data_IF_388827315275
#
_entry.id   IF_388827315275
#
_cell.length_a   1.000
_cell.length_b   1.000
_cell.length_c   1.000
_cell.angle_alpha   90.00
_cell.angle_beta   90.00
_cell.angle_gamma   90.00
#
_symmetry.space_group_name_H-M   'P 1'
#
loop_
_entity.id
_entity.type
_entity.pdbx_description
1 polymer ?
#
# COMPACT_ATOMS: atom_id res chain seq x y z
N UNK A 1 30.14 -87.11 23.31
CA UNK A 1 29.19 -86.53 24.21
C UNK A 1 30.01 -85.18 24.38
N UNK A 2 29.35 -83.96 22.96
CA UNK A 2 29.96 -82.87 23.59
C UNK A 2 28.35 -81.81 23.51
N UNK A 3 28.64 -81.53 24.26
CA UNK A 3 27.16 -80.24 24.90
C UNK A 3 27.52 -79.25 24.16
N UNK A 4 26.97 -78.78 23.23
CA UNK A 4 26.63 -77.60 22.18
C UNK A 4 25.60 -76.43 23.90
N UNK A 5 26.23 -75.39 23.93
CA UNK A 5 25.53 -74.24 24.79
C UNK A 5 25.12 -73.44 23.56
N UNK A 6 23.91 -73.16 23.21
CA UNK A 6 23.28 -72.24 22.41
C UNK A 6 23.23 -71.07 23.21
N UNK A 7 23.90 -69.66 22.90
CA UNK A 7 24.19 -68.54 23.37
C UNK A 7 22.78 -67.61 22.77
N UNK A 8 22.03 -67.56 23.69
CA UNK A 8 20.54 -66.49 23.55
C UNK A 8 21.14 -65.16 23.35
N UNK A 9 21.43 -64.17 22.31
CA UNK A 9 21.76 -63.00 22.09
C UNK A 9 19.88 -62.35 22.22
N UNK A 10 19.91 -61.17 23.43
CA UNK A 10 18.88 -60.62 23.12
C UNK A 10 19.28 -59.07 22.88
N UNK A 11 18.58 -58.91 21.59
CA UNK A 11 18.47 -57.87 21.33
C UNK A 11 17.83 -56.69 21.72
N UNK A 12 18.27 -55.62 22.40
CA UNK A 12 16.88 -54.87 23.12
C UNK A 12 17.01 -54.02 21.89
N UNK A 13 16.23 -54.14 21.38
CA UNK A 13 15.61 -52.44 20.58
C UNK A 13 15.37 -51.51 21.45
N UNK A 14 16.13 -50.36 21.54
CA UNK A 14 15.87 -49.28 22.47
C UNK A 14 14.88 -48.35 21.41
N UNK A 15 13.54 -48.86 21.63
CA UNK A 15 13.10 -47.84 21.14
C UNK A 15 12.93 -46.42 22.00
N UNK A 16 13.72 -45.16 21.62
CA UNK A 16 13.76 -44.21 21.15
C UNK A 16 12.40 -43.52 20.98
N UNK A 17 11.47 -42.48 21.62
CA UNK A 17 10.76 -41.36 20.89
C UNK A 17 11.44 -41.27 20.41
N UNK A 18 10.99 -40.68 19.06
CA UNK A 18 11.19 -39.88 18.42
C UNK A 18 10.18 -38.92 19.08
N UNK A 19 10.13 -37.75 19.73
CA UNK A 19 9.90 -36.57 20.21
C UNK A 19 9.94 -35.84 19.16
N UNK A 20 9.15 -35.18 18.17
CA UNK A 20 9.65 -34.30 17.18
C UNK A 20 9.04 -33.41 17.80
N UNK A 21 10.31 -32.42 17.73
CA UNK A 21 10.35 -31.30 18.21
C UNK A 21 9.01 -30.50 17.72
N UNK A 22 8.17 -30.28 18.18
CA UNK A 22 6.95 -29.33 17.81
C UNK A 22 7.86 -28.25 17.77
N UNK A 23 8.51 -27.52 17.16
CA UNK A 23 8.89 -26.12 17.76
C UNK A 23 7.61 -25.19 17.87
N UNK A 24 7.39 -24.65 19.42
CA UNK A 24 5.72 -23.65 19.83
C UNK A 24 5.48 -23.19 18.37
N UNK A 25 4.27 -23.64 18.33
CA UNK A 25 3.64 -23.76 16.56
C UNK A 25 3.44 -21.97 16.21
N UNK A 26 4.14 -21.53 15.44
CA UNK A 26 4.17 -20.29 14.42
C UNK A 26 2.56 -20.22 14.52
N UNK A 27 2.16 -18.65 15.23
CA UNK A 27 0.93 -18.38 15.55
C UNK A 27 0.31 -18.60 14.05
N UNK A 28 -1.19 -18.87 13.61
CA UNK A 28 -1.22 -18.94 12.61
C UNK A 28 -1.70 -17.60 12.13
N UNK A 29 -2.09 -17.39 10.48
CA UNK A 29 -2.29 -16.56 10.18
C UNK A 29 -3.63 -15.11 10.66
N UNK A 30 -4.82 -16.46 10.90
CA UNK A 30 -5.47 -15.46 11.61
C UNK A 30 -5.44 -14.97 12.53
N UNK A 31 -4.74 -15.93 13.58
CA UNK A 31 -4.52 -15.38 14.95
C UNK A 31 -3.89 -13.94 14.53
N UNK A 32 -3.07 -14.10 13.95
CA UNK A 32 -2.35 -12.83 13.86
C UNK A 32 -2.84 -11.93 12.95
N UNK A 33 -3.79 -12.28 12.25
CA UNK A 33 -4.60 -10.79 11.94
C UNK A 33 -5.89 -10.19 12.96
N UNK A 34 -5.71 -11.49 13.59
CA UNK A 34 -7.17 -11.09 14.61
C UNK A 34 -6.67 -10.47 15.51
N UNK A 35 -5.20 -10.27 16.17
CA UNK A 35 -4.63 -8.56 16.83
C UNK A 35 -4.70 -7.41 16.34
N UNK A 36 -4.48 -7.56 14.86
CA UNK A 36 -4.55 -6.38 14.32
C UNK A 36 -6.10 -5.58 13.57
N UNK A 37 -6.86 -6.50 12.98
CA UNK A 37 -8.13 -6.31 12.73
C UNK A 37 -9.25 -6.80 13.25
N UNK A 38 -10.28 -6.50 12.82
CA UNK A 38 -11.41 -6.82 13.42
C UNK A 38 -12.06 -7.98 13.15
N UNK A 39 -12.21 -9.63 14.05
CA UNK A 39 -12.15 -10.57 13.85
C UNK A 39 -13.15 -11.14 12.14
N UNK A 40 -14.23 -10.38 11.94
CA UNK A 40 -14.87 -10.71 10.60
C UNK A 40 -14.07 -10.21 9.31
N UNK A 41 -13.43 -9.25 9.27
CA UNK A 41 -12.70 -8.44 8.21
C UNK A 41 -11.17 -9.32 8.39
N UNK A 42 -10.81 -9.80 9.63
CA UNK A 42 -9.58 -10.99 9.41
C UNK A 42 -9.88 -12.06 8.51
N UNK A 43 -11.10 -12.66 8.91
CA UNK A 43 -11.80 -14.28 8.75
C UNK A 43 -12.08 -14.09 6.88
N UNK A 44 -12.63 -12.80 6.91
CA UNK A 44 -12.94 -12.86 5.50
C UNK A 44 -11.75 -12.18 4.54
N UNK A 45 -10.27 -12.13 4.85
CA UNK A 45 -9.21 -11.66 4.48
C UNK A 45 -8.37 -12.73 3.82
N UNK A 46 -8.40 -13.79 5.24
CA UNK A 46 -8.11 -14.88 4.72
C UNK A 46 -8.64 -15.45 3.75
N UNK A 47 -9.72 -15.63 3.21
CA UNK A 47 -10.26 -16.30 2.20
C UNK A 47 -10.13 -15.85 1.26
N UNK A 48 -10.68 -14.22 0.80
CA UNK A 48 -10.49 -13.31 -0.47
C UNK A 48 -9.13 -13.53 -0.66
N UNK A 49 -8.39 -12.61 0.21
CA UNK A 49 -6.47 -12.14 0.22
C UNK A 49 -6.79 -10.77 -0.14
N UNK A 50 -8.20 -10.46 -0.70
CA UNK A 50 -8.09 -8.94 -1.03
C UNK A 50 -9.47 -8.51 -0.46
N UNK A 51 -9.82 -7.03 0.21
CA UNK A 51 -11.01 -6.88 0.36
C UNK A 51 -11.01 -5.09 -0.12
N UNK A 52 -12.25 -4.62 -1.16
CA UNK A 52 -12.22 -3.50 -1.16
C UNK A 52 -13.61 -3.22 -0.61
N UNK A 53 -13.47 -1.55 0.05
CA UNK A 53 -14.98 -0.91 0.34
C UNK A 53 -14.47 0.50 -0.25
N UNK A 54 -15.71 0.95 -1.20
CA UNK A 54 -15.81 2.15 -1.71
C UNK A 54 -17.62 2.99 -1.35
N UNK A 55 -16.87 4.37 -0.94
CA UNK A 55 -18.08 5.23 -0.14
C UNK A 55 -18.46 6.02 -0.97
N UNK A 56 -19.17 6.50 -0.95
CA UNK A 56 -19.49 8.02 -1.78
C UNK A 56 -20.94 8.88 -1.17
N UNK A 57 -20.92 10.03 -0.40
CA UNK A 57 -22.22 10.96 0.20
C UNK A 57 -22.84 9.45 0.78
N UNK A 58 -22.18 8.96 1.73
CA UNK A 58 -22.31 8.37 2.33
C UNK A 58 -23.10 8.90 3.94
N UNK A 59 -23.75 8.13 4.77
CA UNK A 59 -24.25 8.89 6.43
C UNK A 59 -22.53 8.60 6.80
N UNK A 60 -21.83 7.42 6.39
CA UNK A 60 -20.88 7.09 7.57
C UNK A 60 -20.05 7.08 6.58
N UNK A 61 -18.89 7.80 6.40
CA UNK A 61 -17.15 8.32 6.12
C UNK A 61 -16.57 7.97 6.71
N UNK A 62 -16.28 6.83 8.03
CA UNK A 62 -15.67 6.10 8.38
C UNK A 62 -15.07 4.79 7.48
N UNK A 63 -13.68 5.08 7.57
CA UNK A 63 -12.96 3.60 7.33
C UNK A 63 -13.76 2.47 7.91
N UNK A 64 -13.45 1.49 7.52
CA UNK A 64 -14.32 -0.33 8.38
C UNK A 64 -13.49 -1.05 8.63
N UNK A 65 -11.89 -0.71 7.83
CA UNK A 65 -10.92 -2.09 7.89
C UNK A 65 -9.36 -1.80 8.42
N UNK A 66 -9.71 -0.37 8.99
CA UNK A 66 -8.73 0.16 9.46
C UNK A 66 -7.59 -0.56 10.29
N UNK A 67 -6.26 -1.03 10.54
CA UNK A 67 -5.82 -2.04 11.42
C UNK A 67 -5.98 -1.21 12.93
N UNK A 68 -6.03 -2.19 13.52
CA UNK A 68 -5.90 -1.29 15.12
C UNK A 68 -4.12 -1.92 15.43
N UNK A 69 -3.54 -0.64 15.59
CA UNK A 69 -2.20 -0.19 15.34
C UNK A 69 -1.83 1.03 15.98
N UNK A 70 -0.46 1.72 16.50
CA UNK A 70 -0.11 3.10 16.62
C UNK A 70 -0.25 4.02 15.40
N UNK A 71 0.17 3.13 14.56
CA UNK A 71 0.32 3.67 13.15
C UNK A 71 -0.85 3.95 12.31
N UNK A 72 -1.77 3.49 12.76
CA UNK A 72 -2.95 3.59 11.97
C UNK A 72 -3.72 5.13 12.71
N UNK A 73 -3.98 5.02 14.08
CA UNK A 73 -3.93 5.95 15.37
C UNK A 73 -3.47 7.53 14.78
N UNK A 74 -2.11 7.51 14.52
CA UNK A 74 -1.32 8.52 13.80
C UNK A 74 -2.11 9.17 12.29
N UNK A 75 -1.96 7.98 11.87
CA UNK A 75 -2.29 8.48 10.12
C UNK A 75 -3.76 8.92 10.07
N UNK A 76 -4.89 7.92 11.14
CA UNK A 76 -6.18 8.93 10.69
C UNK A 76 -6.57 10.16 10.57
N UNK A 77 -5.78 10.63 11.51
CA UNK A 77 -5.95 12.44 11.91
C UNK A 77 -5.74 13.11 10.53
N UNK A 78 -4.58 12.63 9.78
CA UNK A 78 -3.98 13.18 8.64
C UNK A 78 -4.91 13.28 7.53
N UNK A 79 -5.49 12.20 7.51
CA UNK A 79 -7.03 11.89 6.63
C UNK A 79 -7.57 12.40 6.84
N UNK A 80 -8.47 12.26 7.84
CA UNK A 80 -9.82 12.21 8.41
C UNK A 80 -9.57 13.80 8.87
N UNK A 81 -9.48 15.10 8.52
CA UNK A 81 -9.14 16.47 8.61
C UNK A 81 -10.75 17.30 8.28
N UNK A 82 -11.32 16.38 7.87
CA UNK A 82 -12.67 16.62 7.05
C UNK A 82 -13.60 15.72 6.83
N UNK A 83 -15.02 15.67 6.64
CA UNK A 83 -15.80 14.40 5.70
C UNK A 83 -15.84 14.50 4.96
N UNK A 84 -15.23 13.43 4.47
CA UNK A 84 -15.04 13.46 2.58
C UNK A 84 -16.13 13.02 1.88
N UNK A 85 -16.66 13.21 0.70
CA UNK A 85 -17.52 12.84 0.03
C UNK A 85 -17.33 11.13 -0.71
N UNK A 86 -16.05 11.02 -0.74
CA UNK A 86 -15.66 9.77 -1.45
C UNK A 86 -14.39 9.38 -0.04
N UNK A 87 -14.80 8.13 -0.05
CA UNK A 87 -13.90 7.00 0.70
C UNK A 87 -13.27 5.39 0.08
N UNK A 88 -12.56 5.27 -0.28
CA UNK A 88 -12.14 4.10 -0.98
C UNK A 88 -10.83 3.47 0.07
N UNK A 89 -11.48 2.25 0.38
CA UNK A 89 -10.63 1.33 1.27
C UNK A 89 -10.70 -0.03 0.95
N UNK A 90 -9.18 -0.40 0.96
CA UNK A 90 -8.38 -1.63 0.12
C UNK A 90 -7.42 -2.09 0.77
N UNK A 91 -7.75 -3.10 1.37
CA UNK A 91 -6.87 -4.31 2.09
C UNK A 91 -6.53 -5.62 1.58
N UNK A 92 -4.95 -5.96 1.77
CA UNK A 92 -4.21 -6.84 1.19
C UNK A 92 -3.28 -7.62 1.77
N UNK A 93 -3.69 -8.59 2.21
CA UNK A 93 -3.08 -9.95 3.06
C UNK A 93 -1.76 -11.18 1.52
N UNK A 94 -0.63 -10.33 1.48
CA UNK A 94 0.63 -10.57 0.50
C UNK A 94 1.06 -12.27 1.09
N UNK A 95 1.25 -13.16 0.74
CA UNK A 95 2.70 -14.08 1.48
C UNK A 95 4.00 -13.74 0.65
N UNK A 96 5.03 -13.91 1.63
CA UNK A 96 6.09 -13.65 1.28
C UNK A 96 6.85 -14.87 0.54
N UNK A 97 7.29 -15.20 -0.86
CA UNK A 97 7.37 -16.04 -1.45
C UNK A 97 9.05 -15.79 -2.17
N UNK A 98 9.93 -14.92 -1.91
CA UNK A 98 11.22 -14.28 -2.14
C UNK A 98 12.14 -14.99 -1.24
N UNK A 99 13.36 -14.98 -1.71
CA UNK A 99 14.40 -14.96 -0.60
C UNK A 99 15.01 -14.15 -0.38
N UNK A 100 14.68 -13.14 -0.52
CA UNK A 100 15.28 -11.63 0.12
C UNK A 100 13.92 -11.09 0.85
N UNK A 101 14.30 -10.48 1.97
CA UNK A 101 13.32 -9.53 2.79
C UNK A 101 13.63 -8.03 2.52
N UNK A 102 12.74 -7.39 1.52
CA UNK A 102 12.77 -6.02 0.95
C UNK A 102 12.43 -4.69 1.97
N UNK A 103 13.39 -3.82 2.16
CA UNK A 103 13.29 -2.62 2.69
C UNK A 103 12.10 -1.56 2.23
N UNK A 104 10.30 -2.15 2.97
CA UNK A 104 9.65 -1.38 2.68
C UNK A 104 10.09 -0.01 2.73
N UNK A 105 10.43 0.66 3.61
CA UNK A 105 10.66 2.33 3.54
C UNK A 105 10.96 2.76 2.56
N UNK A 106 12.28 2.30 1.77
CA UNK A 106 12.97 2.64 0.38
C UNK A 106 11.69 2.76 -0.48
N UNK A 107 10.97 1.27 -0.55
CA UNK A 107 10.05 1.01 -2.13
C UNK A 107 9.22 2.45 -1.60
N UNK A 108 8.74 2.39 -0.37
CA UNK A 108 7.87 3.51 -0.17
C UNK A 108 8.10 5.01 -0.47
N UNK A 109 9.39 4.98 -0.38
CA UNK A 109 10.13 6.15 -1.10
C UNK A 109 10.85 6.50 -2.03
N UNK A 110 10.64 5.64 -2.70
CA UNK A 110 11.22 5.63 -4.81
C UNK A 110 9.25 6.50 -5.06
N UNK A 111 9.93 7.61 -5.15
CA UNK A 111 8.67 8.27 -5.29
C UNK A 111 8.80 8.66 -7.00
N UNK A 112 10.03 8.47 -7.64
CA UNK A 112 10.04 8.42 -9.21
C UNK A 112 9.85 7.09 -9.92
N UNK A 113 9.59 6.20 -9.05
CA UNK A 113 9.07 4.93 -9.23
C UNK A 113 7.67 4.73 -9.75
N UNK A 114 6.80 6.03 -9.35
CA UNK A 114 5.81 5.54 -9.68
C UNK A 114 5.27 6.65 -11.13
N UNK A 115 6.28 6.82 -11.69
CA UNK A 115 6.67 7.29 -13.09
C UNK A 115 5.94 6.14 -13.95
N UNK A 116 5.11 6.42 -14.84
CA UNK A 116 4.19 4.98 -16.07
C UNK A 116 3.47 4.45 -14.89
N UNK A 117 3.26 4.15 -14.19
CA UNK A 117 2.48 3.65 -13.48
C UNK A 117 0.97 3.17 -14.23
N UNK A 118 0.11 2.09 -14.23
CA UNK A 118 -0.81 1.76 -15.13
C UNK A 118 -2.43 1.91 -14.34
N UNK A 119 -3.44 1.93 -14.31
CA UNK A 119 -4.58 1.56 -13.82
C UNK A 119 -5.52 1.22 -15.44
N UNK A 120 -6.43 0.38 -14.89
CA UNK A 120 -7.88 0.10 -15.86
C UNK A 120 -8.61 1.38 -15.59
N UNK A 121 -9.10 1.74 -17.29
CA UNK A 121 -9.83 3.14 -17.08
C UNK A 121 -11.17 2.38 -17.45
N UNK A 122 -12.06 1.87 -16.43
CA UNK A 122 -13.60 1.82 -17.27
C UNK A 122 -14.38 2.28 -18.05
N UNK A 123 -13.99 3.82 -17.96
CA UNK A 123 -14.38 4.55 -19.55
C UNK A 123 -13.99 4.37 -20.79
N UNK A 124 -12.52 3.95 -20.57
CA UNK A 124 -11.88 3.61 -21.87
C UNK A 124 -11.66 2.27 -22.30
N UNK A 125 -11.93 1.66 -21.49
CA UNK A 125 -11.82 -0.03 -21.51
C UNK A 125 -10.82 -0.26 -21.83
N UNK A 126 -9.60 0.74 -21.32
CA UNK A 126 -8.19 -0.20 -21.80
C UNK A 126 -7.10 0.49 -20.19
N UNK A 127 -6.07 -0.24 -20.85
CA UNK A 127 -4.94 0.26 -19.01
C UNK A 127 -4.47 1.95 -19.74
N UNK A 128 -4.51 2.46 -18.91
CA UNK A 128 -3.78 4.06 -19.21
C UNK A 128 -3.01 4.18 -18.11
N UNK A 129 -1.48 5.00 -18.47
CA UNK A 129 -0.91 5.44 -17.70
C UNK A 129 -2.18 6.53 -16.08
N UNK A 130 -1.36 6.57 -15.27
CA UNK A 130 -1.43 7.61 -14.16
C UNK A 130 -0.48 9.14 -14.23
N UNK A 131 0.58 8.57 -13.88
CA UNK A 131 1.18 9.51 -13.68
C UNK A 131 2.66 9.58 -14.98
N UNK A 132 2.08 10.40 -15.68
CA UNK A 132 3.19 10.73 -17.08
C UNK A 132 4.82 11.21 -16.43
N UNK A 133 4.60 11.77 -15.23
CA UNK A 133 6.10 12.07 -14.50
C UNK A 133 5.70 12.05 -13.12
N UNK A 134 6.80 11.48 -12.53
CA UNK A 134 6.43 11.29 -10.90
C UNK A 134 8.09 11.32 -10.62
N UNK A 135 8.07 12.72 -9.14
CA UNK A 135 9.48 12.64 -8.88
C UNK A 135 9.86 13.40 -7.69
N UNK A 136 10.83 13.31 -6.37
CA UNK A 136 10.93 14.14 -5.42
C UNK A 136 11.24 16.00 -6.02
N UNK A 137 11.02 16.87 -5.25
CA UNK A 137 10.98 17.95 -5.14
C UNK A 137 11.60 18.75 -4.03
N UNK A 138 12.43 20.19 -4.20
CA UNK A 138 12.38 21.25 -2.69
C UNK A 138 11.99 22.26 -3.65
N UNK A 139 10.76 22.96 -2.40
CA UNK A 139 11.11 24.22 -2.56
C UNK A 139 11.93 24.85 -2.12
N UNK A 140 11.97 26.40 -3.07
CA UNK A 140 13.37 27.14 -3.21
C UNK A 140 12.35 28.44 -3.85
N UNK A 141 12.30 29.23 -2.86
CA UNK A 141 11.60 30.88 -2.36
C UNK A 141 13.35 31.99 -3.38
N UNK A 142 12.50 32.44 -4.56
CA UNK A 142 13.48 33.06 -5.49
C UNK A 142 12.83 34.32 -5.98
N UNK A 143 13.22 35.75 -5.15
CA UNK A 143 12.99 37.15 -5.73
C UNK A 143 11.27 36.99 -5.74
N UNK A 144 10.79 36.55 -4.45
CA UNK A 144 8.94 36.98 -4.05
C UNK A 144 8.31 35.36 -4.41
N UNK A 145 9.18 34.69 -5.65
CA UNK A 145 8.32 33.21 -6.11
C UNK A 145 8.77 31.92 -5.69
N UNK A 146 8.14 30.89 -5.78
CA UNK A 146 8.17 29.33 -5.31
C UNK A 146 8.40 28.68 -6.34
N UNK A 147 9.74 28.01 -6.45
CA UNK A 147 10.11 27.33 -7.77
C UNK A 147 10.12 25.96 -6.87
N UNK A 148 10.01 24.64 -7.46
CA UNK A 148 9.97 23.07 -7.22
C UNK A 148 11.56 22.92 -8.38
N UNK A 149 12.30 23.29 -8.03
CA UNK A 149 13.66 21.97 -8.17
C UNK A 149 13.01 20.88 -8.05
N UNK A 150 13.44 19.56 -8.74
CA UNK A 150 13.72 18.27 -9.01
C UNK A 150 15.10 17.52 -7.83
N UNK A 151 14.46 16.63 -7.06
CA UNK A 151 15.89 15.62 -6.48
C UNK A 151 15.56 14.78 -6.68
N UNK A 152 16.88 14.15 -6.21
CA UNK A 152 16.58 12.49 -5.83
C UNK A 152 15.73 12.06 -4.62
N UNK A 153 15.40 11.35 -5.13
CA UNK A 153 14.23 10.27 -4.35
C UNK A 153 15.08 9.81 -2.79
N UNK A 154 14.16 10.24 -1.31
CA UNK A 154 15.05 10.58 -0.40
C UNK A 154 15.17 9.00 0.47
N UNK A 155 15.90 8.23 -0.57
CA UNK A 155 16.21 6.78 -0.11
C UNK A 155 17.07 6.27 0.81
N UNK A 156 17.97 7.48 1.24
CA UNK A 156 18.97 7.07 2.54
C UNK A 156 18.52 8.05 4.02
N UNK A 157 17.05 8.97 3.88
CA UNK A 157 16.94 9.93 4.80
C UNK A 157 16.06 8.86 5.95
N UNK A 158 16.57 9.52 7.34
CA UNK A 158 15.43 9.20 8.34
C UNK A 158 13.85 8.98 7.80
N UNK A 159 13.05 7.54 7.95
CA UNK A 159 12.03 7.71 7.66
C UNK A 159 10.87 7.95 8.20
N UNK A 160 10.92 8.26 9.74
CA UNK A 160 9.87 8.04 10.66
C UNK A 160 9.62 9.96 10.38
N UNK A 161 8.72 10.32 10.62
CA UNK A 161 8.30 11.90 10.57
C UNK A 161 8.53 12.73 9.04
N UNK A 162 9.26 12.42 8.66
CA UNK A 162 10.04 12.50 6.84
C UNK A 162 8.83 13.29 6.19
N UNK A 163 9.12 14.07 5.27
CA UNK A 163 8.15 15.17 5.04
C UNK A 163 8.74 15.52 3.47
N UNK A 164 8.20 14.98 2.44
CA UNK A 164 8.90 14.74 0.86
C UNK A 164 7.78 15.63 -0.19
N UNK A 165 7.98 17.31 -0.49
CA UNK A 165 7.30 17.10 -1.91
C UNK A 165 7.02 16.33 -3.11
N UNK A 166 6.62 16.00 -3.89
CA UNK A 166 6.54 15.31 -4.99
C UNK A 166 5.58 16.43 -6.00
N UNK A 167 6.27 16.16 -7.55
CA UNK A 167 5.87 16.54 -8.44
C UNK A 167 4.63 15.30 -9.52
N UNK A 168 3.84 15.27 -9.56
CA UNK A 168 3.56 14.49 -10.46
C UNK A 168 2.50 15.21 -11.27
N UNK A 169 3.05 14.49 -12.94
CA UNK A 169 1.78 14.76 -14.12
C UNK A 169 0.63 13.68 -14.14
N UNK A 170 -0.31 14.30 -13.69
CA UNK A 170 -1.41 13.13 -13.72
C UNK A 170 -2.01 13.31 -14.96
N UNK A 171 -2.86 12.32 -15.84
CA UNK A 171 -2.74 11.74 -17.29
C UNK A 171 -4.53 12.73 -17.15
N UNK A 172 -5.06 12.78 -16.18
CA UNK A 172 -6.24 13.48 -16.04
C UNK A 172 -6.07 14.57 -15.26
N UNK A 173 -5.81 15.02 -14.22
CA UNK A 173 -5.64 16.21 -13.60
C UNK A 173 -4.68 17.28 -14.11
N UNK A 174 -3.62 16.63 -14.79
CA UNK A 174 -2.50 17.46 -14.55
C UNK A 174 -1.52 17.83 -14.04
N UNK A 175 -0.36 18.89 -13.77
CA UNK A 175 0.46 18.84 -13.14
C UNK A 175 0.75 19.47 -11.96
N UNK A 176 0.28 18.86 -10.44
CA UNK A 176 0.70 18.99 -9.23
C UNK A 176 1.61 18.84 -7.95
N UNK A 177 1.77 19.42 -7.45
CA UNK A 177 2.43 19.18 -6.19
C UNK A 177 2.11 18.22 -5.09
N UNK A 178 2.62 17.58 -5.07
CA UNK A 178 1.87 16.46 -3.34
C UNK A 178 2.79 16.81 -2.17
N UNK A 179 2.04 16.59 -1.35
CA UNK A 179 3.12 16.39 -0.13
C UNK A 179 2.62 15.12 0.57
N UNK A 180 3.92 14.05 0.33
CA UNK A 180 4.02 13.19 1.63
C UNK A 180 4.61 13.37 2.92
N UNK A 181 4.24 12.01 3.60
CA UNK A 181 4.56 12.41 4.86
C UNK A 181 4.87 10.83 5.19
N UNK A 182 5.84 10.30 6.10
CA UNK A 182 6.26 9.06 6.38
C UNK A 182 6.22 8.89 7.76
N UNK A 183 5.70 7.64 8.29
CA UNK A 183 5.48 7.03 9.74
C UNK A 183 5.85 5.99 10.00
N UNK A 184 6.37 5.71 11.08
CA UNK A 184 6.89 4.22 11.29
C UNK A 184 6.43 4.07 12.47
N UNK A 185 5.82 2.47 13.13
CA UNK A 185 5.86 2.31 14.76
C UNK A 185 6.19 0.56 14.63
N UNK A 186 6.26 -0.03 15.71
CA UNK A 186 7.14 -1.39 15.69
C UNK A 186 6.82 -1.86 14.87
N UNK A 187 5.64 -2.30 14.18
CA UNK A 187 5.75 -3.54 13.29
C UNK A 187 4.84 -2.57 12.06
N UNK A 188 5.00 -1.45 11.59
CA UNK A 188 4.25 -1.28 10.57
C UNK A 188 4.59 -0.09 10.03
N UNK A 189 4.61 0.41 8.87
CA UNK A 189 5.51 1.47 8.02
C UNK A 189 4.27 2.31 7.21
N UNK A 190 4.25 3.59 7.36
CA UNK A 190 3.29 4.16 6.24
C UNK A 190 3.51 5.25 5.92
N UNK A 191 2.97 5.42 4.29
CA UNK A 191 2.82 7.06 4.39
C UNK A 191 1.30 7.77 3.67
N UNK A 192 1.23 9.00 3.39
CA UNK A 192 0.20 9.67 3.12
C UNK A 192 0.71 10.81 2.31
N UNK A 193 -0.32 10.97 1.56
CA UNK A 193 0.31 11.79 0.37
C UNK A 193 -0.77 12.76 0.60
N UNK A 194 -1.03 13.64 0.29
CA UNK A 194 -1.70 14.86 -0.05
C UNK A 194 -1.69 15.90 -0.98
N UNK A 195 -2.73 16.75 -2.18
CA UNK A 195 -2.36 17.79 -2.47
C UNK A 195 -2.50 19.11 -2.32
N UNK A 196 -1.08 19.72 -2.44
CA UNK A 196 -1.10 21.31 -1.93
C UNK A 196 -1.27 22.10 -2.60
N UNK A 197 -2.13 21.81 -3.95
CA UNK A 197 -2.61 22.66 -4.73
C UNK A 197 -3.99 22.32 -4.92
N UNK A 198 -5.06 23.66 -5.51
CA UNK A 198 -6.27 23.11 -6.16
C UNK A 198 -6.16 22.35 -7.41
N UNK A 199 -6.63 20.88 -7.35
CA UNK A 199 -6.81 20.41 -8.27
C UNK A 199 -8.30 20.47 -8.89
N UNK A 200 -8.69 20.89 -9.92
CA UNK A 200 -10.21 20.56 -10.82
C UNK A 200 -9.91 19.70 -11.71
N UNK A 201 -11.00 18.72 -12.12
CA UNK A 201 -11.80 17.67 -12.98
C UNK A 201 -12.25 18.65 -14.35
N UNK A 202 -11.03 18.20 -15.31
CA UNK A 202 -11.23 19.23 -16.61
C UNK A 202 -12.48 19.05 -17.12
N UNK A 203 -13.21 17.75 -17.13
CA UNK A 203 -14.54 17.13 -17.85
C UNK A 203 -15.42 17.95 -16.81
N UNK A 204 -15.24 17.87 -15.19
CA UNK A 204 -16.28 17.73 -14.30
C UNK A 204 -15.91 19.11 -13.17
N UNK A 205 -16.01 20.32 -13.88
CA UNK A 205 -15.38 21.69 -13.03
C UNK A 205 -16.50 21.91 -11.82
N UNK A 206 -17.49 20.88 -11.33
CA UNK A 206 -17.98 20.65 -10.08
C UNK A 206 -17.13 19.93 -9.18
N UNK A 207 -16.08 19.21 -9.26
CA UNK A 207 -15.18 18.38 -8.78
C UNK A 207 -14.07 19.07 -8.72
N UNK A 208 -14.37 20.03 -7.82
CA UNK A 208 -12.66 20.92 -7.17
C UNK A 208 -12.49 20.76 -5.55
N UNK A 209 -11.16 20.13 -5.69
CA UNK A 209 -10.54 19.35 -4.61
C UNK A 209 -9.52 20.96 -4.08
N UNK A 210 -9.78 21.61 -3.48
CA UNK A 210 -8.81 22.11 -2.69
C UNK A 210 -7.87 22.18 -1.64
N UNK A 211 -6.66 22.49 -1.71
CA UNK A 211 -5.49 22.23 -0.53
C UNK A 211 -6.02 21.08 0.58
N UNK A 212 -5.22 20.16 0.39
CA UNK A 212 -5.45 19.04 1.62
C UNK A 212 -7.11 18.24 1.34
N UNK A 213 -7.45 18.22 0.42
CA UNK A 213 -8.69 17.74 0.21
C UNK A 213 -8.86 16.22 -0.50
N UNK A 214 -7.48 16.24 -1.10
CA UNK A 214 -7.29 14.39 -1.64
C UNK A 214 -5.85 14.12 -0.73
N UNK A 215 -6.56 12.71 -0.21
CA UNK A 215 -5.50 12.13 0.44
C UNK A 215 -5.59 10.87 0.17
N UNK A 216 -4.37 10.01 -0.12
CA UNK A 216 -3.88 8.65 -0.26
C UNK A 216 -3.02 8.18 0.92
N UNK A 217 -3.35 6.90 1.54
CA UNK A 217 -2.12 6.42 2.34
C UNK A 217 -2.54 5.36 2.01
N UNK A 218 -1.09 4.46 1.91
CA UNK A 218 -0.39 3.11 2.02
C UNK A 218 0.14 2.66 3.37
N UNK A 219 -0.14 1.68 4.14
CA UNK A 219 -0.08 1.31 5.39
C UNK A 219 0.39 -0.33 5.02
N UNK A 220 1.86 -0.83 5.50
CA UNK A 220 2.68 -2.09 5.29
C UNK A 220 2.50 -2.51 7.46
N UNK A 221 2.29 -3.68 7.12
CA UNK A 221 2.38 -4.50 8.66
C UNK A 221 2.93 -5.67 8.19
N UNK A 222 4.17 -5.90 8.90
CA UNK A 222 5.13 -6.94 8.60
C UNK A 222 4.06 -8.35 9.55
N UNK A 223 3.99 -9.41 9.09
CA UNK A 223 3.26 -10.38 9.56
C UNK A 223 4.16 -11.60 10.08
N UNK A 224 5.55 -11.46 9.74
CA UNK A 224 6.11 -12.59 9.37
C UNK A 224 6.39 -13.43 8.70
N UNK A 225 5.68 -14.30 7.98
CA UNK A 225 5.57 -14.80 6.41
C UNK A 225 4.32 -14.06 5.49
N UNK A 226 3.96 -13.57 6.03
CA UNK A 226 2.95 -12.31 5.50
C UNK A 226 3.17 -10.70 5.31
N UNK A 227 2.53 -10.07 4.54
CA UNK A 227 2.73 -8.66 4.80
C UNK A 227 1.18 -8.34 4.61
N UNK A 228 0.99 -7.14 5.11
CA UNK A 228 -0.81 -6.98 5.65
C UNK A 228 -0.64 -5.17 5.10
N UNK A 229 -1.34 -4.93 3.92
CA UNK A 229 -1.20 -3.71 3.03
C UNK A 229 -2.53 -3.18 3.07
N UNK A 230 -2.42 -2.36 3.67
CA UNK A 230 -3.80 -1.62 4.11
C UNK A 230 -3.55 -0.08 3.07
N UNK A 231 -4.81 -0.14 1.90
CA UNK A 231 -4.39 1.29 1.39
C UNK A 231 -5.91 2.19 1.76
N UNK A 232 -6.36 3.68 1.64
CA UNK A 232 -6.99 4.27 2.13
C UNK A 232 -7.41 5.61 1.53
N UNK A 233 -7.52 5.99 0.29
CA UNK A 233 -7.99 7.01 -0.03
C UNK A 233 -9.36 8.18 -0.24
N UNK A 234 -9.31 9.22 0.40
CA UNK A 234 -10.57 10.40 0.70
C UNK A 234 -10.71 11.23 -0.47
N UNK A 235 -11.75 11.85 -0.47
CA UNK A 235 -11.58 13.06 -1.41
C UNK A 235 -12.53 13.96 -0.96
N UNK A 236 -12.78 15.08 -0.89
CA UNK A 236 -13.72 16.49 -0.08
C UNK A 236 -14.14 17.40 -1.23
N UNK A 237 -15.37 17.15 -1.52
CA UNK A 237 -15.81 17.86 -2.44
C UNK A 237 -17.30 18.17 -2.75
N UNK A 238 -17.76 18.74 -3.04
CA UNK A 238 -19.30 18.59 -2.46
C UNK A 238 -20.18 17.85 -3.32
N UNK A 239 -20.94 16.73 -2.66
CA UNK A 239 -21.67 15.44 -3.10
C UNK A 239 -22.69 16.12 -4.65
N UNK A 240 -22.34 16.17 -5.70
CA UNK A 240 -23.30 15.51 -6.65
C UNK A 240 -24.06 14.23 -6.99
N UNK A 241 -25.51 14.19 -7.30
CA UNK A 241 -26.32 13.27 -6.99
C UNK A 241 -25.77 12.87 -8.54
N UNK A 242 -26.26 11.59 -8.84
CA UNK A 242 -26.16 10.51 -9.60
C UNK A 242 -24.59 9.97 -10.40
N UNK A 243 -23.78 10.64 -10.15
CA UNK A 243 -22.36 10.34 -10.55
C UNK A 243 -21.27 9.62 -9.32
N UNK A 244 -22.49 9.20 -8.11
CA UNK A 244 -21.52 8.12 -7.19
C UNK A 244 -20.74 7.10 -7.58
N UNK A 245 -21.02 6.71 -8.98
CA UNK A 245 -20.56 5.24 -9.50
C UNK A 245 -19.15 5.69 -10.30
N UNK A 246 -19.11 6.74 -11.08
CA UNK A 246 -18.10 7.40 -11.64
C UNK A 246 -17.25 7.74 -10.86
N UNK A 247 -17.27 8.24 -9.71
CA UNK A 247 -16.52 8.98 -8.65
C UNK A 247 -15.51 7.57 -8.22
N UNK A 248 -16.36 6.40 -7.98
CA UNK A 248 -15.96 5.52 -7.13
C UNK A 248 -15.08 4.54 -7.77
N UNK A 249 -15.31 4.62 -9.12
CA UNK A 249 -14.42 4.17 -10.21
C UNK A 249 -12.97 5.18 -10.34
N UNK A 250 -13.25 6.08 -10.93
CA UNK A 250 -11.95 7.31 -10.96
C UNK A 250 -11.13 6.90 -9.68
N UNK A 251 -11.79 7.14 -8.57
CA UNK A 251 -10.75 6.81 -7.47
C UNK A 251 -10.11 5.60 -6.99
N UNK A 252 -10.91 4.87 -7.02
CA UNK A 252 -10.35 3.33 -6.92
C UNK A 252 -9.22 3.09 -7.90
N UNK A 253 -9.46 3.43 -9.23
CA UNK A 253 -8.50 3.41 -10.16
C UNK A 253 -6.81 3.52 -9.66
N UNK A 254 -7.01 4.96 -9.41
CA UNK A 254 -6.15 5.24 -8.60
C UNK A 254 -5.38 4.72 -7.55
N UNK A 255 -6.19 4.10 -6.16
CA UNK A 255 -6.07 3.36 -4.96
C UNK A 255 -5.10 2.27 -5.85
N UNK A 256 -6.15 1.79 -6.55
CA UNK A 256 -5.12 0.20 -6.91
C UNK A 256 -3.93 0.52 -8.32
N UNK A 257 -3.66 1.57 -8.69
CA UNK A 257 -2.53 2.21 -9.27
C UNK A 257 -1.21 1.92 -8.66
N UNK A 258 -1.72 2.55 -7.19
CA UNK A 258 -0.59 3.12 -6.43
C UNK A 258 -0.35 1.53 -5.51
N UNK A 259 -1.46 0.77 -5.58
CA UNK A 259 -1.31 -0.46 -4.42
C UNK A 259 -0.17 -1.49 -5.56
N UNK A 260 -0.55 -1.75 -6.10
CA UNK A 260 -0.35 -2.45 -7.74
C UNK A 260 1.12 -2.34 -7.72
N UNK A 261 1.64 -1.23 -7.99
CA UNK A 261 3.01 -0.05 -8.10
C UNK A 261 3.80 -1.08 -6.88
N UNK A 262 3.57 -0.66 -5.68
CA UNK A 262 3.82 -0.54 -4.40
C UNK A 262 4.23 -2.38 -4.15
N UNK A 263 3.11 -3.19 -4.30
CA UNK A 263 2.80 -4.91 -4.28
C UNK A 263 4.48 -5.33 -6.20
N UNK A 264 3.94 -4.54 -6.81
CA UNK A 264 4.81 -4.68 -7.62
C UNK A 264 6.47 -4.82 -7.59
N UNK A 265 6.77 -3.34 -7.14
CA UNK A 265 8.33 -3.41 -6.33
C UNK A 265 8.50 -4.04 -5.56
N UNK A 266 7.85 -4.34 -4.54
CA UNK A 266 7.92 -5.71 -3.34
C UNK A 266 8.15 -6.89 -4.01
N UNK A 267 7.84 -7.39 -4.87
CA UNK A 267 7.77 -8.70 -5.68
C UNK A 267 9.32 -9.13 -6.19
N UNK A 268 9.34 -7.40 -7.24
CA UNK A 268 10.58 -7.39 -7.94
C UNK A 268 11.92 -7.32 -6.89
N UNK A 269 12.06 -6.82 -5.65
CA UNK A 269 12.85 -6.75 -4.34
C UNK A 269 12.90 -7.80 -3.83
N UNK A 270 12.20 -8.75 -3.54
CA UNK A 270 12.21 -10.12 -3.08
C UNK A 270 12.69 -11.03 -3.72
N UNK A 271 12.92 -11.29 -5.02
CA UNK A 271 13.67 -12.07 -6.28
C UNK A 271 14.85 -11.27 -6.64
N UNK A 272 15.25 -9.90 -5.77
CA UNK A 272 16.45 -9.09 -6.35
C UNK A 272 16.58 -8.31 -7.45
N UNK A 273 15.44 -8.23 -7.67
CA UNK A 273 15.32 -7.34 -9.34
C UNK A 273 14.80 -5.98 -9.72
N UNK A 274 15.24 -5.25 -9.88
CA UNK A 274 15.14 -3.70 -10.35
C UNK A 274 13.78 -3.79 -10.67
N UNK A 275 13.22 -2.95 -10.11
CA UNK A 275 11.76 -2.68 -10.42
C UNK A 275 11.78 -1.79 -11.66
N UNK A 276 11.51 -1.56 -12.68
CA UNK A 276 10.96 -1.12 -13.97
C UNK A 276 9.88 -0.79 -14.17
N UNK A 277 9.03 0.52 -13.80
CA UNK A 277 7.55 0.49 -14.21
C UNK A 277 7.42 0.16 -15.84
N UNK A 278 6.34 -0.08 -16.32
CA UNK A 278 5.85 -0.60 -17.92
C UNK A 278 6.22 0.36 -17.76
N UNK A 279 7.17 0.76 -19.09
CA UNK A 279 6.45 2.08 -20.03
C UNK A 279 6.46 1.64 -21.67
N UNK A 280 5.32 2.00 -21.80
CA UNK A 280 4.31 1.76 -23.12
C UNK A 280 5.02 2.29 -24.26
N UNK A 281 5.89 1.08 -24.76
CA UNK A 281 6.21 1.95 -26.08
C UNK A 281 5.71 2.42 -26.96
N UNK A 282 5.65 4.08 -27.47
CA UNK A 282 4.80 4.59 -27.93
C UNK A 282 5.60 4.51 -29.60
N UNK A 283 5.64 3.54 -30.00
CA UNK A 283 6.33 2.38 -31.33
C UNK A 283 5.11 2.05 -32.09
N UNK A 284 3.99 2.68 -32.07
CA UNK A 284 2.95 2.10 -32.85
C UNK A 284 2.06 3.47 -33.09
N UNK A 285 2.59 4.19 -34.00
CA UNK A 285 1.67 5.38 -34.94
C UNK A 285 2.16 5.43 -36.49
#
# INVERSE_FOLDING_TARGET
>A
MKKIKTLFIFFAVCLFPIFANENPSARSIDERLSDILDPKIATELVQKKEIIKLKYGASNMKPEMLPISALSEKMTPLLAKKKPAFLGEFISLYKKEGPNNPDISKIMRHISGLEGIEYFSNSYQEMRTLYLTSYAVKEVKTSGNVVYERIDDPLNEDFDGLEILARHIDATFGDFIYKYRYLKEDNGIGMICVNTQKITHPDMSLISLPPDAMALSLAVYDLDDYILIHCLSTAKFPTVPFIGGRIKRAFSSRLMAVYNWFKDEYQCAEQGIEYTAKKKNNSDN
#
